data_IF_909366270407
#
_entry.id   IF_909366270407
#
_cell.length_a   1.000
_cell.length_b   1.000
_cell.length_c   1.000
_cell.angle_alpha   90.00
_cell.angle_beta   90.00
_cell.angle_gamma   90.00
#
_symmetry.space_group_name_H-M   'P 1'
#
loop_
_entity.id
_entity.type
_entity.pdbx_description
1 polymer ?
#
# COMPACT_ATOMS: atom_id res chain seq x y z
N UNK A 1 -30.86 -42.18 61.95
CA UNK A 1 -29.54 -42.53 61.59
C UNK A 1 -29.01 -41.78 60.27
N UNK A 2 -28.50 -40.64 60.48
CA UNK A 2 -27.14 -40.48 60.93
C UNK A 2 -26.16 -41.13 59.91
N UNK A 3 -25.57 -40.46 59.34
CA UNK A 3 -24.63 -39.24 58.92
C UNK A 3 -23.64 -39.41 57.82
N UNK A 4 -22.95 -38.03 57.60
CA UNK A 4 -21.88 -36.99 56.70
C UNK A 4 -21.08 -38.37 56.23
N UNK A 5 -20.68 -37.88 54.85
CA UNK A 5 -19.49 -36.67 54.33
C UNK A 5 -18.10 -37.01 54.85
N UNK A 6 -17.22 -37.34 54.32
CA UNK A 6 -15.83 -37.28 53.79
C UNK A 6 -15.53 -37.71 52.58
N UNK A 7 -14.61 -37.44 51.54
CA UNK A 7 -13.77 -36.46 51.89
C UNK A 7 -12.86 -36.25 50.42
N UNK A 8 -12.49 -35.09 50.03
CA UNK A 8 -11.52 -34.36 49.17
C UNK A 8 -10.40 -35.56 48.63
N UNK A 9 -10.44 -35.35 47.42
CA UNK A 9 -8.86 -35.66 47.00
C UNK A 9 -8.48 -33.99 46.00
N UNK A 10 -8.43 -32.82 46.47
CA UNK A 10 -7.41 -32.41 45.50
C UNK A 10 -6.64 -32.76 44.95
N UNK A 11 -6.21 -33.18 43.50
CA UNK A 11 -5.28 -32.81 42.65
C UNK A 11 -4.71 -31.47 42.65
N UNK A 12 -3.66 -30.91 43.42
CA UNK A 12 -3.31 -29.92 42.49
C UNK A 12 -2.30 -30.17 41.56
N UNK A 13 -1.65 -29.21 41.15
CA UNK A 13 -0.48 -29.08 40.18
C UNK A 13 -0.16 -30.22 39.06
N UNK A 14 -0.09 -29.39 38.20
CA UNK A 14 0.52 -30.08 37.12
C UNK A 14 0.89 -29.73 35.87
N UNK A 15 1.64 -28.54 35.57
CA UNK A 15 2.17 -27.73 34.41
C UNK A 15 1.31 -27.05 33.71
N UNK A 16 1.12 -26.08 34.02
CA UNK A 16 1.08 -25.06 33.11
C UNK A 16 2.36 -24.60 32.35
N UNK A 17 2.45 -25.33 31.43
CA UNK A 17 3.69 -24.84 30.39
C UNK A 17 3.19 -23.02 30.19
N UNK A 18 3.58 -22.23 30.97
CA UNK A 18 4.03 -21.25 30.19
C UNK A 18 4.73 -21.10 29.08
N UNK A 19 3.85 -20.90 27.66
CA UNK A 19 3.89 -21.27 26.23
C UNK A 19 5.07 -19.59 26.04
N UNK A 20 5.98 -19.38 26.45
CA UNK A 20 6.75 -18.15 26.49
C UNK A 20 6.66 -18.02 25.06
N UNK A 21 5.97 -16.83 24.99
CA UNK A 21 5.28 -15.90 23.75
C UNK A 21 6.71 -15.78 23.21
N UNK A 22 7.22 -15.96 21.79
CA UNK A 22 8.47 -16.01 21.55
C UNK A 22 8.80 -14.03 21.36
N UNK A 23 9.36 -14.06 21.78
CA UNK A 23 10.14 -12.01 22.20
C UNK A 23 9.34 -11.05 20.88
N UNK A 24 8.51 -10.80 21.28
CA UNK A 24 7.62 -9.83 20.34
C UNK A 24 8.84 -9.12 19.69
N UNK A 25 8.79 -9.90 18.47
CA UNK A 25 9.82 -8.92 17.04
C UNK A 25 8.92 -7.88 17.25
N UNK A 26 9.41 -7.06 17.03
CA UNK A 26 8.99 -5.79 17.28
C UNK A 26 8.88 -5.12 15.91
N UNK A 27 7.86 -4.50 15.68
CA UNK A 27 7.71 -4.23 14.17
C UNK A 27 8.24 -3.27 13.56
N UNK A 28 9.23 -3.14 12.43
CA UNK A 28 9.60 -2.68 11.92
C UNK A 28 9.43 -0.55 12.13
N UNK A 29 8.21 -0.86 12.04
CA UNK A 29 7.32 0.58 12.29
C UNK A 29 7.49 0.58 13.85
N UNK A 30 8.04 0.12 14.92
CA UNK A 30 8.18 0.37 15.90
C UNK A 30 9.15 1.18 16.55
N UNK A 31 10.00 1.41 15.68
CA UNK A 31 11.23 2.60 15.76
C UNK A 31 10.43 3.98 14.93
N UNK A 32 8.97 3.90 14.71
CA UNK A 32 8.54 5.14 13.71
C UNK A 32 8.17 6.07 15.03
N UNK A 33 8.57 7.67 15.18
CA UNK A 33 7.45 8.22 16.05
C UNK A 33 5.97 8.30 16.02
N UNK A 34 5.08 9.13 16.77
CA UNK A 34 4.07 8.77 16.25
C UNK A 34 3.61 9.37 15.18
N UNK A 35 4.13 10.43 15.17
CA UNK A 35 3.72 11.64 13.75
C UNK A 35 4.02 10.55 12.32
N UNK A 36 5.77 9.99 12.50
CA UNK A 36 5.36 9.29 11.23
C UNK A 36 4.38 7.69 11.20
N UNK A 37 4.36 7.28 12.00
CA UNK A 37 3.67 6.53 12.22
C UNK A 37 2.35 6.59 11.70
N UNK A 38 1.81 7.98 12.10
CA UNK A 38 0.67 8.47 11.64
C UNK A 38 0.57 8.85 9.97
N UNK A 39 1.64 9.56 9.67
CA UNK A 39 1.55 9.79 7.80
C UNK A 39 2.22 8.21 6.81
N UNK A 40 2.80 7.47 7.83
CA UNK A 40 2.98 6.37 6.98
C UNK A 40 1.89 5.35 7.23
N UNK A 41 0.53 5.51 8.22
CA UNK A 41 -0.60 4.95 8.14
C UNK A 41 -1.67 5.42 6.62
N UNK A 42 -1.59 7.08 6.67
CA UNK A 42 -2.48 7.71 6.11
C UNK A 42 -1.95 7.13 4.19
N UNK A 43 -0.65 6.85 4.27
CA UNK A 43 -0.14 6.65 2.61
C UNK A 43 -0.58 5.18 2.21
N UNK A 44 -0.37 3.99 3.59
CA UNK A 44 -0.32 2.79 3.50
C UNK A 44 -2.02 2.80 2.88
N UNK A 45 -2.90 3.66 3.79
CA UNK A 45 -4.52 3.08 3.66
C UNK A 45 -4.77 3.58 2.12
N UNK A 46 -4.21 4.56 1.39
CA UNK A 46 -4.63 4.87 0.50
C UNK A 46 -3.77 4.20 -0.86
N UNK A 47 -2.34 3.81 -0.54
CA UNK A 47 -2.25 2.67 -1.17
C UNK A 47 -2.89 1.61 -1.52
N UNK A 48 -3.41 0.52 -0.27
CA UNK A 48 -4.36 -0.40 0.13
C UNK A 48 -5.75 0.24 -0.71
N UNK A 49 -6.78 0.99 -0.30
CA UNK A 49 -7.43 1.18 -1.20
C UNK A 49 -7.42 1.39 -2.68
N UNK A 50 -6.57 2.05 -3.19
CA UNK A 50 -6.36 2.07 -4.65
C UNK A 50 -6.48 1.18 -5.17
N UNK A 51 -5.63 -0.24 -4.72
CA UNK A 51 -5.01 -1.29 -4.99
C UNK A 51 -6.68 -1.92 -4.92
N UNK A 52 -7.09 -2.04 -3.86
CA UNK A 52 -8.42 -3.02 -3.78
C UNK A 52 -9.65 -2.21 -4.99
N UNK A 53 -8.79 -1.26 -5.37
CA UNK A 53 -10.47 -0.72 -6.14
C UNK A 53 -9.75 -1.00 -7.96
N UNK A 54 -8.64 -1.03 -7.42
CA UNK A 54 -7.51 -1.87 -9.17
C UNK A 54 -7.80 -3.30 -9.33
N UNK A 55 -7.67 -3.78 -8.32
CA UNK A 55 -7.76 -5.69 -7.90
C UNK A 55 -9.25 -6.04 -8.83
N UNK A 56 -10.49 -4.86 -8.54
CA UNK A 56 -11.88 -5.00 -8.50
C UNK A 56 -12.27 -4.99 -9.85
N UNK A 57 -11.13 -4.10 -10.83
CA UNK A 57 -11.49 -3.52 -12.30
C UNK A 57 -11.19 -4.99 -13.32
N UNK A 58 -11.57 -4.77 -14.06
CA UNK A 58 -11.17 -5.77 -15.61
C UNK A 58 -10.24 -5.24 -16.00
N UNK A 59 -9.14 -5.74 -17.06
CA UNK A 59 -8.61 -5.16 -17.73
C UNK A 59 -9.18 -4.06 -18.99
N UNK A 60 -10.29 -4.33 -19.05
CA UNK A 60 -11.75 -3.92 -20.20
C UNK A 60 -12.14 -2.29 -19.73
N UNK A 61 -12.46 -2.62 -18.31
CA UNK A 61 -12.62 -1.38 -17.64
C UNK A 61 -11.73 -0.21 -17.41
N UNK A 62 -10.63 -0.63 -17.46
CA UNK A 62 -8.81 -0.01 -17.00
C UNK A 62 -8.74 1.04 -18.36
N UNK A 63 -8.91 -0.05 -19.57
CA UNK A 63 -8.50 0.31 -20.75
C UNK A 63 -9.78 1.79 -21.68
N UNK A 64 -11.41 1.31 -20.76
CA UNK A 64 -11.85 2.08 -21.13
C UNK A 64 -12.21 3.49 -20.39
N UNK A 65 -11.30 3.50 -19.28
CA UNK A 65 -11.14 4.77 -18.28
C UNK A 65 -10.23 5.49 -19.16
N UNK A 66 -9.15 4.75 -19.57
CA UNK A 66 -7.89 5.34 -20.54
C UNK A 66 -8.41 5.91 -21.70
N UNK A 67 -8.94 4.92 -22.59
CA UNK A 67 -10.15 5.48 -23.84
C UNK A 67 -10.70 6.83 -23.51
N UNK A 68 -11.76 6.77 -22.04
CA UNK A 68 -12.68 7.95 -22.07
C UNK A 68 -11.66 9.58 -21.55
N UNK A 69 -10.48 9.31 -21.35
CA UNK A 69 -9.39 10.48 -20.64
C UNK A 69 -8.81 10.79 -22.01
N UNK A 70 -8.79 10.13 -23.11
CA UNK A 70 -8.25 10.54 -24.00
C UNK A 70 -6.71 10.16 -23.99
N UNK A 71 -6.46 9.44 -22.80
CA UNK A 71 -4.73 8.79 -22.60
C UNK A 71 -4.55 7.14 -23.10
N UNK A 72 -4.94 6.35 -23.92
CA UNK A 72 -5.25 5.07 -24.39
C UNK A 72 -3.60 4.67 -24.54
N UNK A 73 -3.19 5.91 -25.37
CA UNK A 73 -1.61 5.82 -25.77
C UNK A 73 -0.48 5.46 -24.75
N UNK A 74 -1.23 5.85 -23.64
CA UNK A 74 -0.18 5.97 -22.40
C UNK A 74 -0.91 4.99 -20.90
N UNK A 75 -1.81 4.10 -21.89
CA UNK A 75 -1.80 2.89 -21.18
C UNK A 75 -0.75 1.06 -21.37
N UNK A 76 -0.25 1.35 -20.25
CA UNK A 76 1.10 -0.16 -19.96
C UNK A 76 0.55 -1.10 -19.03
N UNK A 77 -0.21 -1.64 -19.76
CA UNK A 77 -0.54 -3.14 -18.15
C UNK A 77 0.61 -3.70 -17.35
N UNK A 78 1.66 -3.73 -18.07
CA UNK A 78 2.97 -3.93 -17.01
C UNK A 78 3.72 -3.05 -16.22
N UNK A 79 2.85 -1.76 -16.56
CA UNK A 79 3.66 -0.36 -15.74
C UNK A 79 1.74 0.17 -14.43
N UNK A 80 1.01 0.02 -15.49
CA UNK A 80 0.07 0.38 -14.58
C UNK A 80 -0.33 0.17 -12.99
N UNK A 81 -0.13 -0.79 -12.15
CA UNK A 81 0.37 -0.85 -10.64
C UNK A 81 1.23 -0.12 -10.53
N UNK A 82 2.27 0.37 -11.20
CA UNK A 82 3.60 1.43 -10.93
C UNK A 82 2.78 2.65 -10.80
N UNK A 83 2.70 3.20 -12.33
CA UNK A 83 1.83 3.93 -11.95
C UNK A 83 0.79 4.89 -11.46
N UNK A 84 -0.33 3.84 -11.03
CA UNK A 84 -1.20 3.93 -9.50
C UNK A 84 -0.68 4.19 -8.72
N UNK A 85 0.56 3.40 -7.98
CA UNK A 85 1.37 3.75 -6.85
C UNK A 85 1.82 5.14 -7.07
N UNK A 86 2.74 5.71 -8.07
CA UNK A 86 3.05 6.72 -8.38
C UNK A 86 1.46 7.98 -7.57
N UNK A 87 0.45 7.97 -8.56
CA UNK A 87 -0.37 8.65 -8.30
C UNK A 87 -0.85 9.09 -6.39
N UNK A 88 -0.99 7.62 -6.31
CA UNK A 88 -0.79 7.74 -4.79
C UNK A 88 -0.26 8.44 -3.57
N UNK A 89 1.13 7.86 -4.26
CA UNK A 89 2.19 8.76 -3.45
C UNK A 89 2.58 10.71 -3.81
N UNK A 90 1.88 10.84 -5.20
CA UNK A 90 1.94 12.38 -5.01
C UNK A 90 0.49 12.82 -4.53
N UNK A 91 -0.29 11.98 -4.38
CA UNK A 91 -1.63 12.46 -3.50
C UNK A 91 -1.38 12.03 -1.62
N UNK A 92 -0.89 11.32 -1.76
CA UNK A 92 -0.44 11.10 0.09
C UNK A 92 1.21 10.67 0.13
N UNK A 93 2.04 12.13 0.42
CA UNK A 93 3.36 11.40 -0.46
C UNK A 93 3.80 10.45 1.06
N UNK A 94 4.65 9.58 0.78
CA UNK A 94 5.23 8.46 1.83
C UNK A 94 6.28 9.13 2.54
N UNK A 95 6.18 9.13 4.36
CA UNK A 95 7.25 9.60 5.06
C UNK A 95 8.30 9.11 4.64
N UNK A 96 9.80 9.80 4.84
CA UNK A 96 11.17 9.37 4.90
C UNK A 96 11.45 8.17 5.70
N UNK A 97 11.17 7.76 6.73
CA UNK A 97 11.18 6.34 7.41
C UNK A 97 10.47 5.32 6.31
N UNK A 98 9.34 5.66 6.18
CA UNK A 98 8.76 4.75 5.25
C UNK A 98 9.80 4.01 4.03
N UNK A 99 10.02 5.26 3.36
CA UNK A 99 11.03 5.49 2.10
C UNK A 99 12.24 4.61 2.55
N UNK A 100 13.03 4.86 3.83
CA UNK A 100 13.84 4.09 3.64
C UNK A 100 13.82 2.64 4.30
N UNK A 101 13.04 2.30 4.69
CA UNK A 101 12.54 1.08 5.22
C UNK A 101 11.89 -0.02 3.99
N UNK A 102 11.10 0.24 2.87
CA UNK A 102 10.99 0.17 1.77
C UNK A 102 12.09 0.63 0.51
N UNK A 103 13.24 0.56 0.34
CA UNK A 103 13.64 1.39 -0.90
C UNK A 103 13.10 0.73 -2.31
N UNK A 104 12.81 -0.25 -2.91
CA UNK A 104 11.88 -0.76 -3.55
C UNK A 104 11.21 0.22 -4.08
N UNK A 105 10.25 0.93 -3.16
CA UNK A 105 9.05 2.02 -3.37
C UNK A 105 9.54 3.24 -4.00
N UNK A 106 10.84 3.57 -3.97
CA UNK A 106 11.57 4.66 -4.68
C UNK A 106 11.55 4.55 -6.36
N UNK A 107 11.60 3.16 -6.93
CA UNK A 107 11.65 2.99 -8.01
C UNK A 107 10.24 3.17 -8.56
N UNK A 108 9.24 3.02 -7.95
CA UNK A 108 7.65 3.52 -8.31
C UNK A 108 7.42 4.96 -8.29
N UNK A 109 8.19 5.82 -7.67
CA UNK A 109 8.26 7.14 -6.96
C UNK A 109 8.88 8.02 -9.07
N UNK A 110 9.47 7.13 -9.61
CA UNK A 110 9.90 7.47 -11.26
C UNK A 110 8.76 7.90 -12.11
N UNK A 111 7.46 7.42 -12.06
CA UNK A 111 6.55 7.29 -12.92
C UNK A 111 5.89 8.77 -12.36
N UNK A 112 6.11 9.44 -11.56
CA UNK A 112 5.58 10.79 -11.16
C UNK A 112 5.61 11.71 -12.85
N UNK A 113 6.55 11.87 -12.90
CA UNK A 113 6.50 12.46 -13.99
C UNK A 113 6.66 12.11 -15.70
N UNK A 114 5.62 11.12 -15.76
CA UNK A 114 5.31 10.67 -16.68
C UNK A 114 3.89 11.21 -16.82
N UNK A 115 2.64 11.30 -15.58
CA UNK A 115 1.82 11.43 -15.11
C UNK A 115 0.99 12.84 -16.19
N UNK A 116 2.50 13.71 -15.35
CA UNK A 116 2.33 15.31 -15.53
C UNK A 116 2.42 16.01 -16.92
N UNK A 117 2.21 15.36 -18.69
CA UNK A 117 2.29 15.60 -19.57
C UNK A 117 2.76 16.60 -20.28
N UNK A 118 4.19 16.46 -20.17
CA UNK A 118 4.68 16.68 -21.94
C UNK A 118 3.13 16.37 -22.89
N UNK A 119 2.34 17.41 -23.17
CA UNK A 119 1.46 17.06 -24.15
C UNK A 119 2.86 16.64 -25.54
N UNK A 120 2.96 15.43 -25.93
CA UNK A 120 3.65 15.67 -27.37
C UNK A 120 3.78 16.76 -28.14
N UNK A 121 4.86 17.61 -28.36
CA UNK A 121 4.54 18.74 -29.14
C UNK A 121 3.45 18.44 -30.17
N UNK A 122 2.31 19.22 -30.60
CA UNK A 122 1.64 18.43 -31.67
C UNK A 122 2.51 19.03 -33.20
N UNK A 123 3.07 18.33 -33.72
CA UNK A 123 3.81 19.15 -35.11
C UNK A 123 2.82 19.07 -36.15
N UNK A 124 2.79 20.25 -36.84
CA UNK A 124 1.69 20.43 -38.08
C UNK A 124 2.38 19.70 -39.55
N UNK A 125 1.51 19.31 -40.44
CA UNK A 125 2.50 18.91 -41.44
C UNK A 125 4.18 19.27 -42.13
N UNK A 126 4.40 20.34 -41.54
CA UNK A 126 5.36 20.75 -41.43
C UNK A 126 6.50 20.51 -40.77
N UNK A 127 6.28 20.10 -39.66
CA UNK A 127 7.52 20.03 -38.20
C UNK A 127 7.29 21.07 -37.50
N UNK A 128 6.76 21.84 -36.91
CA UNK A 128 6.63 23.07 -36.46
C UNK A 128 5.65 23.18 -35.23
N UNK A 129 6.05 23.37 -34.04
CA UNK A 129 5.49 22.57 -32.78
C UNK A 129 4.55 23.68 -33.03
N UNK A 130 2.74 23.26 -32.88
CA UNK A 130 1.61 24.07 -32.49
C UNK A 130 1.82 24.09 -31.12
N UNK A 131 1.82 25.63 -31.03
CA UNK A 131 2.15 26.75 -29.82
C UNK A 131 0.59 26.56 -29.44
N UNK A 132 0.07 26.04 -27.93
CA UNK A 132 -1.38 26.57 -27.33
C UNK A 132 -1.42 28.23 -26.69
#
# INVERSE_FOLDING_TARGET
MENKGSEIMRSTAGDAKEEEQPPRRGSAFDKFTATESAEAQVFIRAAITDAFEYMKMTEKDVVEKYRRAGKLHKYDPDKEWQKRFARVARAHPPPPCLMALMPQMKQYLQYLDEEDGREDPKYDSNGEVLST
#
